data_IF_749088542353
#
_entry.id   IF_749088542353
#
_cell.length_a   1.000
_cell.length_b   1.000
_cell.length_c   1.000
_cell.angle_alpha   90.00
_cell.angle_beta   90.00
_cell.angle_gamma   90.00
#
_symmetry.space_group_name_H-M   'P 1'
#
loop_
_entity.id
_entity.type
_entity.pdbx_description
1 polymer ?
#
# COMPACT_ATOMS: atom_id res chain seq x y z
N UNK A 1 23.68 2.04 -28.50
CA UNK A 1 23.01 3.54 -28.07
C UNK A 1 21.96 3.33 -26.69
N UNK A 2 22.67 4.29 -26.01
CA UNK A 2 21.44 4.04 -24.13
C UNK A 2 20.73 5.46 -24.84
N UNK A 3 19.51 5.51 -24.46
CA UNK A 3 18.30 5.80 -24.54
C UNK A 3 18.36 7.15 -23.42
N UNK A 4 18.08 8.40 -23.40
CA UNK A 4 18.47 9.24 -22.13
C UNK A 4 17.19 8.91 -21.53
N UNK A 5 16.81 9.02 -20.23
CA UNK A 5 15.75 8.79 -19.11
C UNK A 5 15.13 10.15 -19.39
N UNK A 6 13.99 10.58 -20.43
CA UNK A 6 13.23 11.39 -19.73
C UNK A 6 12.65 11.77 -18.25
N UNK A 7 12.86 12.76 -18.12
CA UNK A 7 12.57 13.27 -16.77
C UNK A 7 10.87 13.21 -16.56
N UNK A 8 10.19 12.72 -15.78
CA UNK A 8 8.78 12.81 -15.53
C UNK A 8 7.81 14.19 -15.64
N UNK A 9 6.88 13.84 -16.63
CA UNK A 9 6.22 15.61 -16.84
C UNK A 9 5.89 16.02 -15.35
N UNK A 10 5.87 15.45 -14.21
CA UNK A 10 5.02 15.59 -12.90
C UNK A 10 5.76 15.38 -12.23
N UNK A 11 6.07 16.15 -11.21
CA UNK A 11 6.50 16.16 -9.82
C UNK A 11 6.12 14.93 -8.92
N UNK A 12 6.89 14.06 -8.38
CA UNK A 12 6.46 13.16 -7.98
C UNK A 12 5.65 13.29 -6.24
N UNK A 13 4.58 12.55 -6.19
CA UNK A 13 3.38 13.44 -4.93
C UNK A 13 4.59 13.23 -3.78
N UNK A 14 4.19 13.93 -2.81
CA UNK A 14 5.10 14.50 -1.66
C UNK A 14 4.73 13.18 -0.25
N UNK A 15 3.69 12.31 -0.80
CA UNK A 15 3.33 10.46 0.02
C UNK A 15 3.69 9.85 -0.85
N UNK A 16 4.68 8.83 -0.87
CA UNK A 16 4.86 7.56 -1.58
C UNK A 16 3.98 6.31 -1.05
N UNK A 17 3.33 5.79 -1.78
CA UNK A 17 2.73 4.39 -0.98
C UNK A 17 3.46 3.24 -1.59
N UNK A 18 3.99 2.19 -1.21
CA UNK A 18 4.54 1.25 -1.83
C UNK A 18 4.75 -0.12 -1.04
N UNK A 19 5.26 -1.17 -2.03
CA UNK A 19 5.26 -2.64 -1.55
C UNK A 19 4.08 -2.90 -0.48
N UNK A 20 2.82 -3.09 -1.17
CA UNK A 20 1.52 -3.64 -0.78
C UNK A 20 1.54 -5.27 -0.32
N UNK A 21 1.46 -5.63 0.66
CA UNK A 21 1.14 -6.88 1.07
C UNK A 21 -0.51 -6.97 1.54
N UNK A 22 -0.97 -8.10 1.36
CA UNK A 22 -0.03 -9.20 0.53
C UNK A 22 -0.38 -8.99 -1.12
N UNK A 23 0.90 -9.12 -1.46
CA UNK A 23 1.03 -8.84 -3.19
C UNK A 23 1.51 -10.41 -3.55
N UNK A 24 0.18 -11.09 -4.66
CA UNK A 24 0.85 -12.44 -5.61
C UNK A 24 1.43 -12.44 -6.71
N UNK A 25 2.75 -12.47 -7.61
CA UNK A 25 3.08 -12.14 -8.38
C UNK A 25 3.18 -10.26 -8.94
N UNK A 26 3.71 -9.94 -8.38
CA UNK A 26 3.81 -8.22 -8.06
C UNK A 26 1.96 -7.94 -8.47
N UNK A 27 1.36 -8.62 -7.86
CA UNK A 27 -0.51 -8.15 -7.83
C UNK A 27 -0.96 -8.75 -9.53
N UNK A 28 -0.61 -9.79 -10.03
CA UNK A 28 -1.21 -10.20 -11.34
C UNK A 28 -1.97 -11.37 -10.77
N UNK A 29 -1.92 -11.95 -9.66
CA UNK A 29 -3.39 -12.79 -9.01
C UNK A 29 -3.47 -12.44 -7.86
N UNK A 30 -4.88 -12.54 -7.38
CA UNK A 30 -5.53 -11.81 -6.31
C UNK A 30 -4.76 -12.86 -4.96
N UNK A 31 -4.53 -12.40 -4.15
CA UNK A 31 -4.33 -13.39 -2.67
C UNK A 31 -5.63 -14.04 -2.17
N UNK A 32 -5.19 -14.65 -1.87
CA UNK A 32 -6.43 -15.65 -1.29
C UNK A 32 -6.71 -16.17 0.24
N UNK A 33 -7.93 -15.90 0.59
CA UNK A 33 -7.96 -15.91 2.19
C UNK A 33 -9.65 -16.34 2.34
N UNK A 34 -9.92 -17.12 3.03
CA UNK A 34 -11.33 -17.58 3.31
C UNK A 34 -12.40 -16.95 4.32
N UNK A 35 -13.64 -17.24 4.62
CA UNK A 35 -14.92 -16.36 5.16
C UNK A 35 -14.09 -16.75 6.81
N UNK A 36 -14.05 -15.84 7.75
CA UNK A 36 -13.32 -15.93 9.24
C UNK A 36 -11.87 -15.82 9.41
N UNK A 37 -11.03 -15.62 7.81
CA UNK A 37 -9.43 -15.55 8.47
C UNK A 37 -9.42 -14.09 8.79
N UNK A 38 -8.36 -13.66 9.10
CA UNK A 38 -8.07 -12.37 9.59
C UNK A 38 -6.58 -11.95 8.43
N UNK A 39 -7.13 -11.33 7.84
CA UNK A 39 -5.95 -10.67 6.58
C UNK A 39 -4.89 -9.56 7.12
N UNK A 40 -3.94 -9.61 7.23
CA UNK A 40 -3.21 -8.49 7.11
C UNK A 40 -2.58 -7.50 6.34
N UNK A 41 -2.77 -6.48 6.37
CA UNK A 41 -2.80 -5.84 5.16
C UNK A 41 -1.84 -4.67 5.32
N UNK A 42 -0.62 -4.44 5.07
CA UNK A 42 0.31 -3.62 5.07
C UNK A 42 0.66 -2.68 3.84
N UNK A 43 1.58 -1.50 3.89
CA UNK A 43 2.42 -0.68 2.69
C UNK A 43 3.22 -0.17 3.36
N UNK A 44 3.98 0.31 2.76
CA UNK A 44 5.41 1.60 3.32
C UNK A 44 4.49 2.78 2.62
N UNK A 45 4.66 3.77 3.35
CA UNK A 45 4.56 4.95 3.79
C UNK A 45 5.61 6.19 3.79
N UNK A 46 6.09 6.45 2.74
CA UNK A 46 6.94 7.77 2.93
C UNK A 46 6.99 8.76 2.64
N UNK A 47 7.27 9.76 3.41
CA UNK A 47 7.42 11.70 2.67
C UNK A 47 8.81 12.00 3.00
N UNK A 48 8.83 13.22 2.05
CA UNK A 48 9.65 14.24 3.03
C UNK A 48 8.79 14.88 4.38
N UNK A 49 10.04 14.72 5.14
CA UNK A 49 9.89 15.45 6.82
C UNK A 49 10.11 14.03 7.84
N UNK A 50 9.51 14.55 8.93
CA UNK A 50 9.75 13.92 10.19
C UNK A 50 8.28 13.73 10.67
N UNK A 51 7.27 13.77 10.16
CA UNK A 51 5.71 14.10 10.79
C UNK A 51 5.06 12.29 10.56
N UNK A 52 4.42 12.12 11.32
CA UNK A 52 3.93 10.74 11.40
C UNK A 52 2.46 10.82 10.63
N UNK A 53 2.04 10.03 9.73
CA UNK A 53 1.73 9.75 8.97
C UNK A 53 -0.18 9.28 9.01
N UNK A 54 -1.03 9.54 8.61
CA UNK A 54 -1.97 8.93 8.65
C UNK A 54 -2.63 7.93 7.58
N UNK A 55 -2.49 6.70 7.51
CA UNK A 55 -3.07 5.54 6.43
C UNK A 55 -4.60 5.07 6.51
N UNK A 56 -5.27 4.86 5.42
CA UNK A 56 -6.51 4.34 5.71
C UNK A 56 -6.56 3.47 4.62
N UNK A 57 -7.05 2.12 4.47
CA UNK A 57 -6.85 0.92 3.65
C UNK A 57 -8.57 0.91 3.20
N UNK A 58 -8.92 1.22 2.44
CA UNK A 58 -10.17 1.12 1.59
C UNK A 58 -10.42 -0.33 0.86
N UNK A 59 -11.56 -0.91 1.27
CA UNK A 59 -12.04 -1.91 0.59
C UNK A 59 -13.30 -2.34 0.34
N UNK A 60 -13.77 -2.94 -0.73
CA UNK A 60 -14.95 -3.37 -1.02
C UNK A 60 -15.45 -4.65 -1.31
N UNK A 61 -16.55 -5.13 -0.47
CA UNK A 61 -16.60 -6.26 -0.73
C UNK A 61 -17.60 -6.46 -2.02
N UNK A 62 -17.46 -7.91 -2.72
CA UNK A 62 -18.50 -8.14 -4.10
C UNK A 62 -19.79 -7.24 -3.49
N UNK A 63 -20.62 -6.88 -5.03
CA UNK A 63 -21.50 -5.96 -4.43
C UNK A 63 -22.51 -5.15 -3.68
N UNK A 64 -21.16 -4.71 -2.49
CA UNK A 64 -21.18 -3.49 -1.63
C UNK A 64 -20.50 -2.54 -1.98
N UNK A 65 -20.37 -1.60 -0.45
CA UNK A 65 -19.87 0.14 -1.03
C UNK A 65 -18.44 -0.53 -0.10
N UNK A 66 -17.98 0.84 -0.50
CA UNK A 66 -16.58 1.14 -0.31
C UNK A 66 -16.63 1.22 1.89
N UNK A 67 -15.86 0.85 2.23
CA UNK A 67 -15.40 0.75 3.68
C UNK A 67 -13.93 1.44 3.96
N UNK A 68 -13.98 1.86 4.79
CA UNK A 68 -12.64 2.30 5.54
C UNK A 68 -12.26 1.87 6.60
N UNK A 69 -11.00 1.24 6.60
CA UNK A 69 -10.34 1.40 7.70
C UNK A 69 -8.50 1.81 8.17
N UNK A 70 -8.88 2.34 9.55
CA UNK A 70 -7.72 3.30 9.56
C UNK A 70 -6.35 2.00 9.38
N UNK A 71 -4.98 2.27 8.99
CA UNK A 71 -3.84 1.91 9.49
C UNK A 71 -3.22 2.48 10.25
N UNK A 72 -2.86 1.43 10.73
CA UNK A 72 -1.67 1.70 12.52
C UNK A 72 -0.47 1.96 12.13
N UNK A 73 0.34 2.53 12.63
CA UNK A 73 1.71 2.61 12.12
C UNK A 73 2.57 1.16 13.01
N UNK A 74 3.23 0.36 12.26
CA UNK A 74 4.21 -0.76 12.53
C UNK A 74 5.73 -0.06 12.66
N UNK A 75 6.53 -0.57 13.74
CA UNK A 75 7.41 -0.33 13.98
C UNK A 75 8.41 -1.60 13.15
N UNK A 76 9.37 -1.37 12.87
CA UNK A 76 9.90 -2.22 11.83
C UNK A 76 10.45 -3.90 12.51
N UNK A 77 10.23 -3.68 13.63
CA UNK A 77 10.97 -4.95 14.79
C UNK A 77 9.70 -5.49 15.02
N UNK A 78 8.19 -5.14 14.96
CA UNK A 78 6.88 -5.55 14.46
C UNK A 78 6.65 -6.71 13.43
N UNK A 79 7.36 -6.48 12.31
CA UNK A 79 7.54 -7.23 11.33
C UNK A 79 8.35 -8.38 11.49
N UNK A 80 7.79 -9.41 12.10
CA UNK A 80 9.04 -10.51 12.26
C UNK A 80 9.45 -11.22 10.59
#
# INVERSE_FOLDING_TARGET
MASTPSLPRTAPPRVLVSRPAPAVDAGRRAAKATVGDTVAVSVDVIRDGHEVLRGELRVKPPGGRWQTVPLVHLDPESLG
#
